data_IF_971902705905
#
_entry.id   IF_971902705905
#
_cell.length_a   1.000
_cell.length_b   1.000
_cell.length_c   1.000
_cell.angle_alpha   90.00
_cell.angle_beta   90.00
_cell.angle_gamma   90.00
#
_symmetry.space_group_name_H-M   'P 1'
#
loop_
_entity.id
_entity.type
_entity.pdbx_description
1 polymer ?
#
# COMPACT_ATOMS: atom_id res chain seq x y z
N UNK A 1 16.81 18.27 -2.01
CA UNK A 1 16.53 16.63 -2.49
C UNK A 1 15.14 15.95 -1.82
N UNK A 2 14.69 15.44 -3.22
CA UNK A 2 13.77 15.43 -3.09
C UNK A 2 13.19 13.80 -2.22
N UNK A 3 12.15 13.91 -1.33
CA UNK A 3 11.92 12.60 -0.35
C UNK A 3 10.75 11.63 -1.12
N UNK A 4 9.94 12.25 -1.19
CA UNK A 4 8.70 11.67 -2.05
C UNK A 4 9.19 11.17 -3.31
N UNK A 5 9.45 9.59 -3.41
CA UNK A 5 9.91 9.01 -4.66
C UNK A 5 9.75 7.55 -4.31
N UNK A 6 9.30 7.10 -5.08
CA UNK A 6 8.95 6.02 -5.28
C UNK A 6 9.85 4.74 -4.47
N UNK A 7 8.74 3.48 -3.95
CA UNK A 7 9.10 3.14 -2.71
C UNK A 7 9.31 3.45 -1.65
N UNK A 8 8.75 4.59 -1.27
CA UNK A 8 9.15 5.53 0.31
C UNK A 8 7.55 5.15 0.63
N UNK A 9 7.64 4.46 2.06
CA UNK A 9 6.34 4.63 2.98
C UNK A 9 6.00 5.55 3.64
N UNK A 10 5.03 5.53 3.59
CA UNK A 10 3.97 7.35 3.90
C UNK A 10 3.11 6.48 4.94
N UNK A 11 2.70 7.26 5.91
CA UNK A 11 1.42 7.02 6.43
C UNK A 11 0.04 8.07 6.01
N UNK A 12 -1.14 7.43 5.66
CA UNK A 12 -2.27 8.21 5.40
C UNK A 12 -2.72 8.67 6.32
N UNK A 13 -2.80 10.25 6.02
CA UNK A 13 -3.25 11.46 7.05
C UNK A 13 -4.93 11.76 7.35
N UNK A 14 -5.71 11.55 6.35
CA UNK A 14 -6.70 12.60 5.80
C UNK A 14 -7.61 11.13 5.27
N UNK A 15 -8.75 10.63 4.82
CA UNK A 15 -10.18 10.11 4.86
C UNK A 15 -9.95 8.98 5.17
N UNK A 16 -11.05 8.00 4.44
CA UNK A 16 -11.01 6.45 5.01
C UNK A 16 -9.98 5.78 5.11
N UNK A 17 -9.17 6.14 4.60
CA UNK A 17 -7.40 5.37 4.31
C UNK A 17 -7.36 5.72 5.64
N UNK A 18 -7.30 7.14 6.38
CA UNK A 18 -6.29 7.22 7.60
C UNK A 18 -5.61 6.41 8.67
N UNK A 19 -4.54 6.67 9.10
CA UNK A 19 -3.47 5.68 9.59
C UNK A 19 -3.19 4.46 9.04
N UNK A 20 -3.46 3.93 8.03
CA UNK A 20 -2.90 2.99 7.05
C UNK A 20 -1.40 3.17 6.18
N UNK A 21 -0.72 2.35 6.30
CA UNK A 21 0.41 2.69 5.67
C UNK A 21 0.89 2.45 4.27
N UNK A 22 1.20 2.85 3.32
CA UNK A 22 1.17 2.75 2.18
C UNK A 22 2.62 3.03 1.40
N UNK A 23 2.72 2.87 0.66
CA UNK A 23 3.82 2.79 -0.25
C UNK A 23 3.81 3.62 -1.83
N UNK A 24 4.61 4.58 -1.70
CA UNK A 24 4.42 5.27 -3.42
C UNK A 24 4.74 4.42 -4.81
N UNK A 25 3.94 3.83 -5.42
CA UNK A 25 4.59 3.47 -6.61
C UNK A 25 4.25 4.38 -7.57
N UNK A 26 3.72 5.75 -7.81
CA UNK A 26 4.46 6.47 -8.83
C UNK A 26 4.11 8.28 -8.34
N UNK A 27 4.85 8.83 -7.89
CA UNK A 27 4.86 10.11 -8.04
C UNK A 27 4.47 10.92 -8.64
N UNK A 28 3.50 11.70 -8.69
CA UNK A 28 2.89 12.46 -10.09
C UNK A 28 3.02 14.05 -9.25
N UNK A 29 4.15 14.91 -9.33
CA UNK A 29 4.66 16.05 -8.95
C UNK A 29 3.93 17.44 -9.53
N UNK A 30 3.61 17.12 -10.90
CA UNK A 30 3.46 18.55 -11.79
C UNK A 30 2.01 18.23 -11.90
N UNK A 31 1.21 17.33 -11.06
CA UNK A 31 -0.32 17.30 -10.96
C UNK A 31 -0.24 16.67 -12.51
N UNK A 32 -1.92 16.38 -12.88
CA UNK A 32 -2.54 15.66 -14.08
C UNK A 32 -4.05 16.81 -14.39
N UNK A 33 -4.57 16.74 -15.54
CA UNK A 33 -5.91 17.05 -16.31
C UNK A 33 -7.03 16.60 -15.13
N UNK A 34 -6.77 15.41 -14.74
CA UNK A 34 -8.04 15.30 -13.61
C UNK A 34 -7.35 15.65 -12.05
N UNK A 35 -6.49 15.51 -11.74
CA UNK A 35 -5.81 16.33 -10.06
C UNK A 35 -4.44 17.66 -10.69
N UNK A 36 -5.61 18.48 -10.47
CA UNK A 36 -4.09 19.57 -10.50
C UNK A 36 -3.11 20.15 -9.64
N UNK A 37 -3.07 19.11 -8.68
CA UNK A 37 -2.37 19.34 -7.42
C UNK A 37 -1.11 17.81 -7.25
N UNK A 38 0.36 18.17 -6.61
CA UNK A 38 1.14 17.21 -6.73
C UNK A 38 0.36 16.02 -5.81
N UNK A 39 0.53 14.54 -6.28
CA UNK A 39 0.12 13.30 -5.74
C UNK A 39 1.12 12.30 -5.94
N UNK A 40 0.55 11.10 -5.24
CA UNK A 40 1.04 9.76 -5.60
C UNK A 40 0.02 8.81 -5.86
N UNK A 41 0.49 7.75 -6.79
CA UNK A 41 -0.55 6.66 -6.72
C UNK A 41 0.14 5.54 -5.87
N UNK A 42 -0.46 5.41 -4.97
CA UNK A 42 -0.07 4.00 -3.84
C UNK A 42 -1.02 3.15 -3.45
N UNK A 43 0.12 1.88 -2.99
CA UNK A 43 -0.77 0.37 -2.77
C UNK A 43 -0.64 0.48 -1.15
N UNK A 44 -1.44 0.33 -0.14
CA UNK A 44 -1.70 0.31 1.05
C UNK A 44 -2.39 -1.12 1.60
N UNK A 45 -2.41 -0.90 2.67
CA UNK A 45 -3.06 -1.82 3.67
C UNK A 45 -3.95 -1.56 4.07
N UNK A 46 -5.83 -2.12 3.67
CA UNK A 46 -6.82 -1.73 4.78
C UNK A 46 -6.81 -2.48 5.30
N UNK A 47 -6.84 -4.04 5.58
CA UNK A 47 -6.62 -5.07 6.50
C UNK A 47 -5.69 -5.31 6.80
N UNK A 48 -4.54 -5.00 8.35
CA UNK A 48 -3.51 -5.99 8.29
C UNK A 48 -3.60 -7.43 9.00
N UNK A 49 -2.49 -8.12 8.56
CA UNK A 49 -2.35 -9.14 8.95
C UNK A 49 -2.50 -9.36 10.94
N UNK A 50 -3.24 -10.69 11.36
CA UNK A 50 -3.21 -10.64 12.63
C UNK A 50 -1.69 -11.11 13.38
N UNK A 51 -1.57 -11.33 14.20
CA UNK A 51 -0.54 -11.66 15.12
C UNK A 51 -0.64 -13.34 14.71
N UNK A 52 0.06 -14.10 15.05
CA UNK A 52 0.50 -15.36 14.50
C UNK A 52 1.03 -15.75 15.86
N UNK A 53 0.54 -16.91 16.80
CA UNK A 53 1.03 -17.74 17.73
C UNK A 53 1.06 -19.18 17.47
N UNK A 54 2.62 -19.51 17.73
CA UNK A 54 2.65 -21.23 17.93
C UNK A 54 1.34 -22.37 17.92
N UNK A 55 0.83 -22.10 18.87
CA UNK A 55 -0.12 -22.79 19.24
C UNK A 55 -1.44 -22.90 18.27
N UNK A 56 -1.52 -21.74 17.01
CA UNK A 56 -2.42 -22.30 16.18
C UNK A 56 -2.29 -22.94 15.36
N UNK A 57 -3.56 -23.34 15.24
CA UNK A 57 -4.06 -24.89 13.43
C UNK A 57 -3.38 -23.91 12.42
N UNK A 58 -2.70 -25.10 11.61
CA UNK A 58 -1.91 -24.21 10.03
C UNK A 58 -3.26 -23.55 9.45
N UNK A 59 -4.58 -23.43 9.28
CA UNK A 59 -5.50 -23.17 8.56
C UNK A 59 -6.10 -21.94 9.48
N UNK A 60 -5.42 -21.75 10.35
CA UNK A 60 -5.79 -20.49 11.50
C UNK A 60 -4.84 -19.65 11.21
N UNK A 61 -3.42 -19.89 11.31
CA UNK A 61 -2.24 -19.30 11.08
C UNK A 61 -2.46 -18.53 9.36
N UNK A 62 -2.98 -19.69 8.11
CA UNK A 62 -2.87 -18.70 6.71
C UNK A 62 -4.18 -17.91 7.17
N UNK A 63 -5.24 -18.13 7.40
CA UNK A 63 -5.94 -17.01 7.25
C UNK A 63 -6.24 -15.45 8.16
N UNK A 64 -4.73 -15.77 9.19
CA UNK A 64 -4.25 -14.72 9.78
C UNK A 64 -2.97 -13.80 8.98
N UNK A 65 -2.61 -14.67 8.10
CA UNK A 65 -1.93 -13.91 7.44
C UNK A 65 -2.22 -13.37 6.24
N UNK A 66 -3.61 -13.76 5.83
CA UNK A 66 -4.33 -12.56 4.51
C UNK A 66 -4.09 -11.56 5.05
N UNK A 67 -4.11 -10.21 4.12
CA UNK A 67 -3.98 -8.99 4.18
C UNK A 67 -5.02 -8.60 2.68
N UNK A 68 -5.79 -7.48 3.25
CA UNK A 68 -6.72 -6.45 2.18
C UNK A 68 -6.05 -5.33 1.68
N UNK A 69 -5.65 -5.39 0.62
CA UNK A 69 -4.92 -4.15 -0.01
C UNK A 69 -5.98 -2.92 -0.22
N UNK A 70 -5.50 -1.83 -0.58
CA UNK A 70 -6.44 -0.89 -1.30
C UNK A 70 -5.32 -0.15 -2.22
N UNK A 71 -5.75 0.47 -3.57
CA UNK A 71 -4.77 1.37 -4.01
C UNK A 71 -5.90 2.70 -4.06
N UNK A 72 -4.81 3.87 -4.60
CA UNK A 72 -5.53 4.87 -4.00
C UNK A 72 -4.74 5.95 -4.75
N UNK A 73 -5.20 6.78 -5.57
CA UNK A 73 -4.52 8.47 -6.13
C UNK A 73 -4.58 9.33 -4.28
N UNK A 74 -3.43 9.96 -3.80
CA UNK A 74 -3.72 10.43 -2.61
C UNK A 74 -3.00 12.06 -2.90
N UNK A 75 -3.43 13.30 -2.74
CA UNK A 75 -2.90 14.07 -2.81
C UNK A 75 -1.46 14.10 -1.61
N UNK A 76 -0.29 14.39 -1.58
CA UNK A 76 0.72 15.05 -1.14
C UNK A 76 0.64 15.31 0.47
N UNK A 77 -0.08 16.81 0.36
CA UNK A 77 -0.67 16.53 1.76
C UNK A 77 -1.31 15.68 3.01
N UNK A 78 -1.65 15.03 2.32
CA UNK A 78 -2.68 13.77 2.81
C UNK A 78 -1.55 12.50 3.60
N UNK A 79 -0.35 12.91 3.39
CA UNK A 79 0.60 12.00 3.03
C UNK A 79 1.81 12.31 4.18
N UNK A 80 1.99 11.60 5.14
CA UNK A 80 2.98 11.72 6.42
C UNK A 80 4.27 10.55 5.63
N UNK A 81 5.01 11.05 5.49
CA UNK A 81 6.75 10.19 4.57
C UNK A 81 6.79 9.97 6.07
N UNK A 82 7.33 8.84 5.66
CA UNK A 82 8.49 7.96 6.66
C UNK A 82 9.51 7.82 6.01
N UNK A 83 10.79 7.53 7.34
CA UNK A 83 11.85 6.91 7.02
C UNK A 83 12.18 5.91 6.43
N UNK A 84 11.10 4.96 6.28
CA UNK A 84 11.03 3.51 5.75
C UNK A 84 10.67 3.61 4.15
N UNK A 85 11.09 2.37 3.45
CA UNK A 85 11.13 2.15 2.39
C UNK A 85 10.58 0.63 2.15
N UNK A 86 9.68 0.08 0.78
CA UNK A 86 9.39 -0.97 1.01
C UNK A 86 9.16 -0.78 -0.70
N UNK A 87 10.66 -1.73 -1.12
CA UNK A 87 10.09 -1.95 -2.58
C UNK A 87 9.47 -3.33 -3.12
N UNK A 88 8.65 -2.71 -3.99
CA UNK A 88 7.88 -3.83 -4.34
C UNK A 88 7.92 -3.88 -5.80
N UNK A 89 8.84 -5.20 -6.31
CA UNK A 89 8.91 -5.25 -7.68
C UNK A 89 7.74 -5.64 -8.50
N UNK A 90 7.45 -5.89 -9.91
CA UNK A 90 6.34 -5.41 -10.61
C UNK A 90 5.14 -4.66 -10.36
N UNK A 91 4.46 -3.65 -9.20
CA UNK A 91 4.12 -3.36 -9.51
C UNK A 91 3.78 -1.84 -10.17
N UNK A 92 4.95 -1.19 -10.25
CA UNK A 92 4.75 -0.27 -11.36
C UNK A 92 3.98 -0.21 -12.79
N UNK A 93 4.10 -1.35 -13.30
CA UNK A 93 3.43 -1.75 -14.63
C UNK A 93 1.80 -1.92 -14.08
N UNK A 94 1.62 -2.09 -12.91
CA UNK A 94 -0.14 -2.54 -12.49
C UNK A 94 -0.16 -1.75 -12.44
N UNK A 95 0.02 -0.55 -12.10
CA UNK A 95 -0.44 0.49 -11.23
C UNK A 95 -0.44 2.00 -11.85
N UNK A 96 -1.00 2.53 -12.81
CA UNK A 96 -0.87 3.48 -13.66
C UNK A 96 -2.11 4.39 -13.58
N UNK A 97 -2.40 5.54 -14.14
CA UNK A 97 -3.54 5.83 -13.71
C UNK A 97 -4.68 5.56 -14.34
N UNK A 98 -4.50 5.21 -15.97
CA UNK A 98 -5.66 4.10 -16.39
C UNK A 98 -6.32 2.91 -15.57
N UNK A 99 -5.40 2.13 -14.23
CA UNK A 99 -5.98 1.28 -13.55
C UNK A 99 -7.15 1.83 -13.01
N UNK A 100 -7.16 3.09 -13.08
CA UNK A 100 -8.36 3.58 -12.01
C UNK A 100 -9.68 4.29 -12.76
N UNK A 101 -9.65 4.11 -13.94
CA UNK A 101 -10.72 4.20 -15.31
C UNK A 101 -11.47 3.17 -14.73
N UNK A 102 -11.28 2.01 -15.03
CA UNK A 102 -12.29 1.29 -15.40
C UNK A 102 -12.80 0.52 -13.67
N UNK A 103 -13.41 -0.56 -12.99
CA UNK A 103 -13.70 -0.44 -12.25
C UNK A 103 -13.11 -2.08 -11.66
N UNK A 104 -13.28 -3.44 -13.15
CA UNK A 104 -12.45 -4.67 -13.41
C UNK A 104 -11.11 -4.55 -13.29
N UNK A 105 -9.86 -3.23 -14.04
CA UNK A 105 -9.00 -2.99 -13.77
C UNK A 105 -8.81 -2.23 -11.93
N UNK A 106 -8.86 -2.01 -11.06
CA UNK A 106 -8.90 -1.96 -10.41
C UNK A 106 -8.93 -3.16 -9.12
N UNK A 107 -10.34 -4.12 -9.48
CA UNK A 107 -9.76 -4.96 -8.77
C UNK A 107 -8.78 -6.33 -9.25
N UNK A 108 -8.45 -6.22 -10.54
CA UNK A 108 -7.04 -6.96 -11.15
C UNK A 108 -5.71 -6.43 -9.97
N UNK A 109 -5.76 -4.99 -10.22
CA UNK A 109 -4.90 -4.62 -9.71
C UNK A 109 -4.49 -5.08 -8.25
N UNK A 110 -5.34 -5.17 -7.24
CA UNK A 110 -5.81 -5.35 -6.53
C UNK A 110 -5.61 -6.80 -5.55
N UNK A 111 -5.61 -7.66 -6.55
CA UNK A 111 -5.51 -8.88 -7.01
C UNK A 111 -4.13 -9.50 -6.80
N UNK A 112 -3.20 -8.93 -7.76
CA UNK A 112 -1.69 -8.69 -7.79
C UNK A 112 -1.11 -7.93 -6.89
N UNK A 113 -1.61 -7.22 -6.14
CA UNK A 113 -0.87 -6.24 -4.72
C UNK A 113 -1.17 -7.05 -4.19
N UNK A 114 -2.08 -7.88 -3.44
CA UNK A 114 -2.52 -8.72 -2.50
C UNK A 114 -1.79 -10.10 -2.41
N UNK A 115 -0.95 -10.52 -3.48
CA UNK A 115 -0.43 -11.67 -3.76
C UNK A 115 1.20 -10.74 -3.08
N UNK A 116 1.56 -9.90 -3.90
CA UNK A 116 3.26 -9.30 -3.46
C UNK A 116 2.77 -8.92 -1.80
N UNK A 117 2.14 -8.19 -1.10
CA UNK A 117 2.10 -8.47 0.00
C UNK A 117 1.91 -9.67 0.63
N UNK A 118 1.36 -10.02 0.32
CA UNK A 118 1.01 -11.84 1.16
C UNK A 118 2.40 -12.51 1.20
N UNK A 119 2.87 -12.81 0.38
CA UNK A 119 4.03 -12.74 -0.52
C UNK A 119 5.92 -12.69 1.09
N UNK A 120 5.89 -10.86 0.64
CA UNK A 120 6.62 -10.10 1.32
C UNK A 120 6.56 -10.53 3.14
N UNK A 121 4.83 -10.62 3.56
CA UNK A 121 4.62 -10.94 4.93
C UNK A 121 5.35 -12.53 5.24
N UNK A 122 4.83 -12.98 4.70
CA UNK A 122 5.36 -14.59 4.78
C UNK A 122 7.18 -14.67 4.87
N UNK A 123 7.39 -13.50 4.01
CA UNK A 123 9.21 -13.49 3.88
C UNK A 123 10.08 -13.03 5.48
N UNK A 124 9.11 -12.41 6.14
CA UNK A 124 9.17 -11.74 7.67
C UNK A 124 9.65 -10.70 7.40
N UNK A 125 10.04 -10.01 5.89
CA UNK A 125 10.30 -8.47 6.03
C UNK A 125 9.16 -7.30 6.38
N UNK A 126 9.88 -6.28 6.81
CA UNK A 126 9.21 -5.35 6.64
C UNK A 126 8.19 -5.08 7.48
N UNK A 127 8.54 -5.90 9.08
CA UNK A 127 7.50 -6.34 10.19
C UNK A 127 6.57 -4.77 10.46
N UNK A 128 7.57 -4.03 10.22
CA UNK A 128 6.66 -2.17 10.46
C UNK A 128 5.63 -1.92 9.77
N UNK A 129 5.66 -2.01 8.70
CA UNK A 129 4.79 -1.94 7.34
C UNK A 129 3.16 -2.93 7.97
N UNK A 130 4.00 -4.09 8.00
CA UNK A 130 2.43 -4.98 8.49
C UNK A 130 1.76 -4.78 9.73
N UNK A 131 2.40 -4.19 10.92
CA UNK A 131 1.88 -3.85 11.62
C UNK A 131 1.32 -2.85 12.08
N UNK A 132 -0.27 -2.90 12.38
CA UNK A 132 -0.97 -1.52 12.25
C UNK A 132 -0.44 -0.92 13.61
N UNK A 133 -0.71 0.86 12.98
CA UNK A 133 -0.31 2.05 13.52
C UNK A 133 -1.25 1.75 14.46
N UNK A 134 -1.15 2.03 15.90
CA UNK A 134 -2.39 2.33 17.21
C UNK A 134 -1.83 3.45 17.28
N UNK A 135 -3.49 4.33 17.36
CA UNK A 135 -3.70 5.68 17.57
C UNK A 135 -5.39 5.53 18.18
#
# INVERSE_FOLDING_TARGET
>A
MKFLKTSRVCLVTRGRYAGKKVVIIQPVDNGSKTHPYGHALVAGIERYPSKITRRMSKTRQEKRSKVKPFIKVINYNHLMPTRYTLELEGLKAVLNQDTFKEVSQREDAKKTVKKVLEERYTSGKNRWFFTPLRF
#
